data_IF_353444688484
#
_entry.id   IF_353444688484
#
_cell.length_a   1.000
_cell.length_b   1.000
_cell.length_c   1.000
_cell.angle_alpha   90.00
_cell.angle_beta   90.00
_cell.angle_gamma   90.00
#
_symmetry.space_group_name_H-M   'P 1'
#
loop_
_entity.id
_entity.type
_entity.pdbx_description
1 polymer ?
#
# COMPACT_ATOMS: atom_id res chain seq x y z
N UNK A 1 -12.22 16.44 1.30
CA UNK A 1 -10.61 15.73 1.50
C UNK A 1 -9.93 16.57 2.72
N UNK A 2 -9.88 16.28 3.90
CA UNK A 2 -9.09 17.06 4.94
C UNK A 2 -7.45 16.93 4.82
N UNK A 3 -7.11 18.19 5.36
CA UNK A 3 -5.61 18.16 5.12
C UNK A 3 -4.99 17.09 5.08
N UNK A 4 -4.95 16.38 6.18
CA UNK A 4 -4.49 14.91 6.51
C UNK A 4 -4.17 14.04 5.05
N UNK A 5 -5.27 13.74 4.94
CA UNK A 5 -5.52 12.43 3.84
C UNK A 5 -4.57 13.29 2.25
N UNK A 6 -4.88 14.77 2.23
CA UNK A 6 -3.77 15.23 1.21
C UNK A 6 -2.97 14.71 1.15
N UNK A 7 -2.16 15.22 2.59
CA UNK A 7 -0.57 15.01 3.18
C UNK A 7 -0.16 13.55 2.86
N UNK A 8 -1.35 12.16 3.32
CA UNK A 8 -1.09 10.76 2.99
C UNK A 8 -1.11 10.86 1.84
N UNK A 9 -1.81 11.49 0.44
CA UNK A 9 -1.71 10.85 -0.63
C UNK A 9 -0.84 11.60 -1.46
N UNK A 10 0.39 13.07 -1.12
CA UNK A 10 0.98 13.07 -1.46
C UNK A 10 2.01 12.57 -1.29
N UNK A 11 2.51 12.11 -0.17
CA UNK A 11 3.70 11.18 0.60
C UNK A 11 3.81 9.77 -0.48
N UNK A 12 2.91 9.27 -0.18
CA UNK A 12 2.36 7.92 -0.69
C UNK A 12 2.58 7.91 -2.29
N UNK A 13 2.19 8.84 -2.85
CA UNK A 13 2.72 9.49 -4.38
C UNK A 13 4.17 9.50 -4.87
N UNK A 14 4.76 10.51 -3.53
CA UNK A 14 5.95 10.59 -3.79
C UNK A 14 6.90 9.18 -3.21
N UNK A 15 6.56 8.24 -2.69
CA UNK A 15 7.55 6.90 -2.72
C UNK A 15 6.97 6.27 -3.82
N UNK A 16 5.69 6.28 -4.33
CA UNK A 16 5.18 5.68 -5.71
C UNK A 16 6.28 5.98 -6.65
N UNK A 17 6.20 7.12 -6.32
CA UNK A 17 6.91 7.97 -8.19
C UNK A 17 8.50 7.60 -8.07
N UNK A 18 9.20 7.76 -6.64
CA UNK A 18 10.76 7.24 -6.47
C UNK A 18 10.39 5.84 -7.22
N UNK A 19 10.00 5.11 -6.81
CA UNK A 19 9.99 3.56 -7.48
C UNK A 19 9.19 3.11 -8.55
N UNK A 20 8.89 3.96 -9.08
CA UNK A 20 8.38 3.50 -10.90
C UNK A 20 9.26 3.04 -11.39
N UNK A 21 8.63 2.06 -12.60
CA UNK A 21 9.77 1.74 -13.68
C UNK A 21 9.66 2.70 -14.61
N UNK A 22 8.94 3.34 -14.94
CA UNK A 22 8.78 4.42 -15.92
C UNK A 22 7.59 5.80 -15.54
N UNK A 23 7.63 6.36 -16.56
CA UNK A 23 6.97 7.52 -17.07
C UNK A 23 5.82 7.51 -16.67
N UNK A 24 5.24 6.36 -17.02
CA UNK A 24 3.20 5.83 -17.35
C UNK A 24 3.49 5.19 -15.95
N UNK A 25 4.14 4.19 -15.00
CA UNK A 25 3.85 4.37 -13.73
C UNK A 25 3.89 5.61 -12.76
N UNK A 26 4.88 6.25 -13.20
CA UNK A 26 4.30 7.83 -12.22
C UNK A 26 3.73 8.43 -12.61
N UNK A 27 2.76 8.67 -13.81
CA UNK A 27 2.14 9.79 -13.55
C UNK A 27 0.99 9.30 -13.99
N UNK A 28 0.54 7.91 -14.10
CA UNK A 28 -0.86 7.42 -13.83
C UNK A 28 -1.19 6.39 -13.01
N UNK A 29 -0.09 5.24 -13.14
CA UNK A 29 -0.08 4.20 -11.81
C UNK A 29 0.05 4.86 -10.18
N UNK A 30 0.93 5.86 -10.09
CA UNK A 30 1.02 6.18 -8.85
C UNK A 30 0.12 6.96 -8.27
N UNK A 31 -0.35 8.08 -9.02
CA UNK A 31 -1.78 8.25 -8.27
C UNK A 31 -2.90 7.92 -8.18
N UNK A 32 -2.92 6.98 -8.92
CA UNK A 32 -4.27 5.82 -9.13
C UNK A 32 -4.19 5.34 -7.56
N UNK A 33 -2.91 4.59 -7.78
CA UNK A 33 -2.91 3.57 -6.01
C UNK A 33 -2.88 4.43 -5.33
N UNK A 34 -1.73 5.53 -5.00
CA UNK A 34 -2.51 6.46 -3.97
C UNK A 34 -3.14 6.67 -3.38
N UNK A 35 -4.63 7.14 -4.09
CA UNK A 35 -5.92 7.80 -4.18
C UNK A 35 -6.36 6.38 -3.38
N UNK A 36 -6.18 4.90 -4.55
CA UNK A 36 -6.92 4.12 -3.72
C UNK A 36 -6.50 3.58 -2.56
N UNK A 37 -5.33 3.90 -1.98
CA UNK A 37 -4.59 3.48 -0.78
C UNK A 37 -5.20 4.36 0.40
N UNK A 38 -5.78 5.13 0.12
CA UNK A 38 -6.40 5.89 0.60
C UNK A 38 -8.48 5.60 1.34
N UNK A 39 -8.66 4.58 0.47
CA UNK A 39 -10.27 4.11 0.80
C UNK A 39 -9.90 2.95 1.80
N UNK A 40 -11.42 2.55 2.35
CA UNK A 40 -11.23 1.44 3.47
C UNK A 40 -11.08 0.03 2.87
N UNK A 41 -11.31 -0.33 1.79
CA UNK A 41 -11.20 -1.77 1.91
C UNK A 41 -9.39 -2.12 1.53
N UNK A 42 -9.01 -3.60 0.96
CA UNK A 42 -7.87 -3.69 0.94
C UNK A 42 -7.76 -2.99 -0.31
N UNK A 43 -6.62 -2.40 -0.78
CA UNK A 43 -5.55 -1.90 -1.93
C UNK A 43 -6.29 -2.37 -3.35
N UNK A 44 -5.78 -3.96 -3.22
CA UNK A 44 -6.16 -4.60 -4.33
C UNK A 44 -7.52 -4.87 -4.55
N UNK A 45 -8.67 -4.86 -3.95
CA UNK A 45 -10.05 -4.80 -4.51
C UNK A 45 -10.63 -3.47 -5.04
N UNK A 46 -10.24 -2.12 -4.06
CA UNK A 46 -10.06 -1.24 -4.57
C UNK A 46 -9.45 -0.44 -6.14
N UNK A 47 -8.57 -1.33 -6.35
CA UNK A 47 -7.72 -1.51 -7.98
C UNK A 47 -8.36 -2.52 -8.56
N UNK A 48 -9.66 -3.50 -8.28
CA UNK A 48 -10.86 -4.13 -9.18
C UNK A 48 -9.67 -5.44 -9.10
N UNK A 49 -8.61 -5.66 -8.49
CA UNK A 49 -7.79 -6.81 -8.62
C UNK A 49 -8.63 -7.96 -7.86
N UNK A 50 -8.55 -9.55 -8.06
CA UNK A 50 -9.24 -10.67 -7.85
C UNK A 50 -8.69 -10.74 -6.33
N UNK A 51 -7.12 -10.59 -6.37
CA UNK A 51 -6.56 -11.30 -5.44
C UNK A 51 -5.10 -10.29 -4.79
N UNK A 52 -4.64 -10.85 -3.50
CA UNK A 52 -3.42 -10.23 -3.36
C UNK A 52 -1.52 -10.36 -4.76
N UNK A 53 -2.24 -12.25 -5.00
CA UNK A 53 -0.68 -12.06 -5.93
C UNK A 53 -1.18 -11.53 -7.35
N UNK A 54 -2.44 -11.01 -8.01
CA UNK A 54 -2.15 -10.15 -8.94
C UNK A 54 -1.72 -8.35 -8.63
N UNK A 55 -2.23 -8.13 -6.98
CA UNK A 55 -1.78 -7.36 -6.84
C UNK A 55 -0.09 -7.14 -6.58
N UNK A 56 0.41 -8.13 -5.84
CA UNK A 56 1.66 -8.64 -5.94
C UNK A 56 2.51 -8.34 -7.61
N UNK A 57 2.03 -8.82 -8.63
CA UNK A 57 2.21 -8.88 -10.17
C UNK A 57 2.18 -7.54 -10.65
N UNK A 58 0.89 -6.58 -9.98
CA UNK A 58 1.04 -5.56 -10.90
C UNK A 58 1.75 -4.28 -10.03
N UNK A 59 2.28 -4.73 -8.63
CA UNK A 59 3.30 -3.96 -7.99
C UNK A 59 4.61 -4.33 -8.49
N UNK A 60 4.99 -5.32 -9.21
CA UNK A 60 6.23 -5.92 -9.80
C UNK A 60 6.37 -5.17 -11.08
N UNK A 61 5.52 -4.80 -11.83
CA UNK A 61 5.43 -4.64 -12.94
C UNK A 61 5.80 -2.97 -13.36
N UNK A 62 5.06 -2.32 -12.29
CA UNK A 62 4.99 -0.90 -11.89
C UNK A 62 5.87 -0.24 -11.38
N UNK A 63 6.55 -0.95 -10.09
CA UNK A 63 7.16 -1.03 -8.85
C UNK A 63 7.81 -1.70 -8.97
N UNK A 64 9.23 -2.15 -9.67
CA UNK A 64 10.03 -3.36 -9.29
C UNK A 64 10.52 -3.36 -8.23
N UNK A 65 11.49 -2.26 -8.03
CA UNK A 65 12.48 -1.10 -7.00
C UNK A 65 12.02 -1.69 -5.57
N UNK A 66 10.06 -0.99 -5.62
CA UNK A 66 9.17 -1.33 -4.74
C UNK A 66 8.75 -2.91 -3.99
N UNK A 67 8.65 -3.66 -5.29
CA UNK A 67 8.05 -5.36 -4.91
C UNK A 67 9.53 -5.84 -4.19
N UNK A 68 10.42 -5.72 -5.16
CA UNK A 68 12.11 -6.44 -4.30
C UNK A 68 12.30 -6.51 -2.64
N UNK A 69 11.56 -4.92 -2.00
CA UNK A 69 12.26 -4.61 -0.75
C UNK A 69 11.23 -5.00 -0.02
N UNK A 70 9.68 -4.99 -0.28
CA UNK A 70 8.75 -5.64 0.51
C UNK A 70 8.90 -6.84 0.41
N UNK A 71 8.60 -7.03 1.90
CA UNK A 71 8.66 -8.48 2.93
C UNK A 71 7.59 -9.40 2.03
N UNK A 72 7.41 -10.53 2.17
CA UNK A 72 6.40 -11.37 1.69
C UNK A 72 5.11 -11.30 2.77
N UNK A 73 5.07 -11.44 3.73
CA UNK A 73 4.36 -11.06 4.74
C UNK A 73 3.43 -10.07 4.51
N UNK A 74 4.37 -8.93 4.61
CA UNK A 74 3.10 -7.55 4.71
C UNK A 74 2.55 -7.40 3.90
N UNK A 75 1.15 -6.82 4.31
CA UNK A 75 -0.02 -6.08 2.91
C UNK A 75 0.52 -4.93 2.41
N UNK A 76 0.42 -4.68 1.25
CA UNK A 76 0.79 -3.35 0.28
C UNK A 76 0.52 -2.13 0.79
N UNK A 77 -0.18 -1.95 1.29
CA UNK A 77 -1.48 -0.96 2.21
C UNK A 77 -0.53 -0.54 3.20
N UNK A 78 -0.34 -1.70 4.00
CA UNK A 78 0.63 -1.84 5.61
C UNK A 78 1.88 -1.14 5.12
N UNK A 79 2.36 -1.92 3.91
CA UNK A 79 4.47 -1.61 3.33
C UNK A 79 4.09 -0.18 2.76
N UNK A 80 3.30 0.66 2.35
CA UNK A 80 3.11 1.74 1.98
C UNK A 80 3.65 2.71 2.87
N UNK A 81 2.16 2.70 3.75
CA UNK A 81 2.31 3.44 4.71
C UNK A 81 3.29 3.64 6.00
N UNK A 82 4.01 2.25 6.52
CA UNK A 82 5.02 2.07 7.30
C UNK A 82 6.28 2.73 6.25
N UNK A 83 6.45 2.79 5.12
CA UNK A 83 7.55 3.34 4.38
C UNK A 83 7.28 5.03 4.36
N UNK A 84 6.62 5.65 4.81
CA UNK A 84 6.30 6.75 4.68
C UNK A 84 6.00 7.17 6.72
N UNK A 85 6.46 6.24 7.23
CA UNK A 85 6.04 6.45 8.57
C UNK A 85 4.75 6.61 9.29
N UNK A 86 3.68 6.29 8.42
CA UNK A 86 2.17 6.65 8.46
C UNK A 86 1.28 5.47 8.90
N UNK A 87 0.06 5.57 9.97
CA UNK A 87 -0.52 4.45 9.52
C UNK A 87 -1.87 5.00 8.89
N UNK A 88 -2.36 3.97 7.66
CA UNK A 88 -3.24 4.00 6.99
C UNK A 88 -4.59 4.58 7.52
N UNK A 89 -5.32 5.43 7.13
CA UNK A 89 -6.57 5.80 7.96
C UNK A 89 -7.48 4.66 7.84
N UNK A 90 -7.82 3.99 7.33
CA UNK A 90 -8.59 2.56 7.11
C UNK A 90 -8.30 2.05 8.57
N UNK A 91 -7.17 1.86 8.60
CA UNK A 91 -6.75 1.29 9.93
C UNK A 91 -7.28 1.51 11.34
N UNK A 92 -7.26 2.82 11.40
CA UNK A 92 -8.13 3.20 12.62
C UNK A 92 -9.70 2.70 13.38
N UNK A 93 -10.14 2.30 11.74
CA UNK A 93 -11.57 1.65 12.15
C UNK A 93 -12.18 0.37 11.74
N UNK A 94 -10.80 -0.27 11.27
CA UNK A 94 -11.60 -1.51 10.38
C UNK A 94 -11.10 -2.78 11.32
N UNK A 95 -12.14 -3.56 11.32
CA UNK A 95 -12.63 -4.83 12.30
C UNK A 95 -11.59 -5.82 12.50
N UNK A 96 -10.81 -5.67 11.22
CA UNK A 96 -9.51 -6.34 10.71
C UNK A 96 -8.06 -6.16 11.24
N UNK A 97 -8.17 -5.35 12.00
CA UNK A 97 -7.17 -5.14 13.32
C UNK A 97 -6.04 -6.07 13.47
N UNK A 98 -7.39 -7.19 14.01
CA UNK A 98 -6.26 -8.26 14.20
C UNK A 98 -5.40 -9.14 13.24
N UNK A 99 -6.04 -9.08 11.85
CA UNK A 99 -5.01 -9.46 10.75
C UNK A 99 -3.87 -8.65 10.67
N UNK A 100 -4.27 -7.51 10.72
CA UNK A 100 -3.24 -6.40 9.98
C UNK A 100 -1.84 -6.66 11.36
N UNK A 101 -2.51 -6.99 12.41
CA UNK A 101 -0.98 -6.89 14.01
C UNK A 101 -1.00 -8.22 13.71
N UNK A 102 -1.73 -9.30 13.41
CA UNK A 102 -1.41 -10.58 13.24
C UNK A 102 0.26 -11.08 12.94
N UNK A 103 0.58 -10.07 11.79
CA UNK A 103 1.95 -10.54 11.58
C UNK A 103 3.00 -10.30 12.88
N UNK A 104 2.83 -8.75 14.31
CA UNK A 104 3.35 -8.83 15.48
C UNK A 104 3.11 -10.08 15.96
N UNK A 105 2.00 -10.34 15.94
CA UNK A 105 1.74 -12.04 17.17
C UNK A 105 2.26 -13.12 16.99
N UNK A 106 2.83 -13.58 15.32
CA UNK A 106 3.40 -14.46 14.96
C UNK A 106 5.14 -14.88 15.52
N UNK A 107 5.47 -13.62 15.73
CA UNK A 107 6.93 -13.57 16.22
C UNK A 107 7.01 -14.08 17.60
N UNK A 108 6.34 -14.22 18.54
CA UNK A 108 6.01 -14.46 19.99
C UNK A 108 5.88 -15.75 21.20
N UNK A 109 4.93 -16.70 19.24
CA UNK A 109 5.18 -18.18 19.84
C UNK A 109 5.69 -19.01 18.59
N UNK A 110 7.06 -18.97 18.65
CA UNK A 110 7.98 -19.78 18.29
C UNK A 110 9.04 -20.20 19.00
#
# INVERSE_FOLDING_TARGET
MTTEYQTMYDEVLALLSRHAAGSHARSKIAPLVAEKSLEMNHLYQDLGLQNRIEMGKFMKQHFPTLAAMKPKEKLWKKYLYDSIGKIAPACATCDDQLNCFACLVKEMSA
#
